data_IF_839720319928
#
_entry.id   IF_839720319928
#
_cell.length_a   1.000
_cell.length_b   1.000
_cell.length_c   1.000
_cell.angle_alpha   90.00
_cell.angle_beta   90.00
_cell.angle_gamma   90.00
#
_symmetry.space_group_name_H-M   'P 1'
#
loop_
_entity.id
_entity.type
_entity.pdbx_description
1 polymer ?
#
# COMPACT_ATOMS: atom_id res chain seq x y z
N UNK A 1 7.92 4.61 1.38
CA UNK A 1 7.65 5.10 2.73
C UNK A 1 8.73 4.45 3.64
N UNK A 2 9.45 4.86 4.62
CA UNK A 2 10.05 4.33 5.54
C UNK A 2 9.61 4.01 6.76
N UNK A 3 9.40 2.52 7.04
CA UNK A 3 8.59 1.83 7.94
C UNK A 3 9.65 1.32 9.25
N UNK A 4 9.32 1.62 10.43
CA UNK A 4 9.91 1.56 11.51
C UNK A 4 7.95 0.91 12.19
N UNK A 5 7.56 -0.39 12.28
CA UNK A 5 6.92 -1.31 13.21
C UNK A 5 7.41 -1.41 14.84
N UNK A 6 6.35 -1.08 15.21
CA UNK A 6 6.29 -1.21 16.19
C UNK A 6 4.54 -2.63 17.31
N UNK A 7 3.68 -2.53 16.66
CA UNK A 7 2.54 -3.36 17.31
C UNK A 7 1.69 -3.68 16.43
N UNK A 8 1.17 -5.30 16.53
CA UNK A 8 0.21 -5.58 15.95
C UNK A 8 0.54 -5.97 14.03
N UNK A 9 -0.34 -5.32 13.30
CA UNK A 9 -0.01 -5.75 11.77
C UNK A 9 0.93 -5.14 11.38
N UNK A 10 1.51 -3.93 11.57
CA UNK A 10 2.16 -3.16 11.39
C UNK A 10 3.79 -3.74 11.23
N UNK A 11 4.26 -4.96 11.64
CA UNK A 11 5.44 -5.85 11.28
C UNK A 11 5.19 -6.26 9.45
N UNK A 12 4.00 -7.10 9.34
CA UNK A 12 2.91 -7.27 7.99
C UNK A 12 3.09 -6.42 7.36
N UNK A 13 2.60 -5.35 7.64
CA UNK A 13 2.31 -4.12 6.65
C UNK A 13 4.05 -3.92 5.80
N UNK A 14 4.68 -3.35 7.23
CA UNK A 14 5.91 -3.21 6.87
C UNK A 14 6.65 -3.93 5.76
N UNK A 15 6.19 -4.97 6.02
CA UNK A 15 7.19 -6.32 5.08
C UNK A 15 6.54 -6.20 3.50
N UNK A 16 4.80 -6.03 3.39
CA UNK A 16 4.64 -5.64 2.16
C UNK A 16 5.08 -4.84 1.62
N UNK A 17 5.20 -3.38 2.53
CA UNK A 17 5.56 -2.04 1.62
C UNK A 17 7.50 -2.25 1.25
N UNK A 18 8.00 -3.18 1.99
CA UNK A 18 9.00 -3.06 1.44
C UNK A 18 9.74 -4.24 0.87
N UNK A 19 9.37 -5.67 0.70
CA UNK A 19 9.32 -6.44 0.13
C UNK A 19 8.88 -6.88 -1.18
N UNK A 20 7.31 -6.65 -1.02
CA UNK A 20 6.60 -7.19 -1.95
C UNK A 20 6.22 -5.84 -2.75
N UNK A 21 6.03 -4.51 -1.86
CA UNK A 21 5.23 -3.88 -3.06
C UNK A 21 6.98 -2.87 -3.81
N UNK A 22 7.75 -2.78 -2.82
CA UNK A 22 9.02 -2.26 -2.74
C UNK A 22 9.28 -0.64 -3.11
N UNK A 23 7.83 -0.25 -2.20
CA UNK A 23 7.80 1.10 -2.61
C UNK A 23 8.09 1.75 -1.15
N UNK A 24 8.98 1.09 -0.28
CA UNK A 24 10.08 1.93 0.63
C UNK A 24 10.71 1.22 1.51
N UNK A 25 11.48 1.04 2.11
CA UNK A 25 11.88 0.12 3.01
C UNK A 25 11.92 0.18 4.68
N UNK A 26 12.01 -0.99 5.60
CA UNK A 26 11.84 -0.75 6.52
C UNK A 26 13.15 -1.48 7.45
N UNK A 27 13.14 -0.50 8.25
CA UNK A 27 14.41 -1.09 9.10
C UNK A 27 13.71 -1.53 10.66
N UNK A 28 13.81 -3.19 10.94
CA UNK A 28 13.76 -3.60 11.79
C UNK A 28 14.49 -2.98 13.45
N UNK A 29 15.65 -2.34 13.37
CA UNK A 29 16.65 -2.24 13.95
C UNK A 29 17.54 -0.95 13.67
N UNK A 30 18.02 -0.43 14.91
CA UNK A 30 18.42 1.32 14.74
C UNK A 30 18.56 2.38 13.79
N UNK A 31 19.85 1.07 12.62
CA UNK A 31 20.68 1.53 11.92
C UNK A 31 20.11 1.83 10.29
N UNK A 32 19.98 2.78 10.19
CA UNK A 32 19.48 3.66 8.68
C UNK A 32 20.89 4.05 7.96
N UNK A 33 21.55 3.21 6.89
CA UNK A 33 22.13 3.06 6.32
C UNK A 33 21.46 3.68 5.02
N UNK A 34 22.43 4.88 4.65
CA UNK A 34 21.71 6.29 3.74
C UNK A 34 21.74 5.64 2.23
N UNK A 35 20.71 4.46 1.70
CA UNK A 35 21.22 4.09 0.54
C UNK A 35 20.54 5.16 -0.72
N UNK A 36 21.17 5.14 -1.60
CA UNK A 36 21.23 6.27 -2.87
C UNK A 36 19.87 6.80 -3.48
N UNK A 37 19.85 7.73 -3.68
CA UNK A 37 19.18 9.13 -4.71
C UNK A 37 18.08 8.05 -5.77
N UNK A 38 18.98 7.18 -6.06
CA UNK A 38 18.21 6.26 -7.65
C UNK A 38 17.29 5.63 -7.28
N UNK A 39 17.36 4.58 -6.25
CA UNK A 39 16.44 3.50 -5.93
C UNK A 39 15.05 4.71 -5.13
N UNK A 40 15.09 5.72 -4.40
CA UNK A 40 14.40 6.40 -3.88
C UNK A 40 13.70 6.63 -4.99
N UNK A 41 13.99 6.95 -6.35
CA UNK A 41 13.40 7.35 -7.49
C UNK A 41 12.54 6.05 -8.32
N UNK A 42 12.80 4.83 -8.02
CA UNK A 42 11.99 3.62 -8.70
C UNK A 42 11.10 3.43 -6.97
N UNK A 43 11.58 3.71 -5.65
CA UNK A 43 10.13 3.26 -5.19
C UNK A 43 8.92 4.39 -5.17
N UNK A 44 9.24 5.72 -6.01
CA UNK A 44 8.21 6.81 -5.76
C UNK A 44 7.53 6.15 -7.70
N UNK A 45 8.19 5.67 -8.47
CA UNK A 45 7.37 5.11 -9.44
C UNK A 45 6.59 3.95 -9.42
N UNK A 46 7.03 3.06 -8.40
CA UNK A 46 6.21 1.92 -8.14
C UNK A 46 4.84 2.55 -7.39
N UNK A 47 5.14 3.38 -6.77
CA UNK A 47 3.94 4.04 -5.46
C UNK A 47 2.97 4.72 -6.43
N UNK A 48 3.85 5.03 -7.73
CA UNK A 48 2.72 6.17 -8.08
C UNK A 48 1.49 4.96 -9.21
N UNK A 49 2.17 3.74 -9.66
CA UNK A 49 1.76 2.82 -10.11
C UNK A 49 0.54 2.21 -9.75
N UNK A 50 1.21 2.15 -8.31
CA UNK A 50 0.11 1.45 -7.37
C UNK A 50 -1.41 2.79 -6.85
N UNK A 51 -0.66 3.67 -6.86
CA UNK A 51 -1.82 4.98 -6.63
C UNK A 51 -2.54 4.72 -7.88
N UNK A 52 -2.36 5.07 -9.15
CA UNK A 52 -3.22 4.78 -10.39
C UNK A 52 -4.10 4.08 -10.53
N UNK A 53 -3.26 2.19 -10.10
CA UNK A 53 -4.01 1.27 -10.14
C UNK A 53 -5.55 0.91 -8.69
N UNK A 54 -5.19 1.66 -7.70
CA UNK A 54 -6.28 2.26 -6.48
C UNK A 54 -7.24 2.73 -6.86
N UNK A 55 -6.57 4.20 -7.78
CA UNK A 55 -7.65 5.47 -7.93
C UNK A 55 -8.72 4.91 -9.31
N UNK A 56 -8.12 3.99 -9.97
CA UNK A 56 -9.09 3.13 -11.11
C UNK A 56 -10.02 2.62 -10.62
N UNK A 57 -9.62 1.82 -9.54
CA UNK A 57 -10.69 0.73 -9.22
C UNK A 57 -11.74 0.92 -7.89
N UNK A 58 -11.61 2.32 -7.63
CA UNK A 58 -12.15 3.21 -6.53
C UNK A 58 -13.15 3.78 -7.69
N UNK A 59 -13.60 4.28 -9.40
CA UNK A 59 -13.92 5.21 -9.64
C UNK A 59 -15.61 4.24 -9.91
N UNK A 60 -16.58 4.73 -10.55
CA UNK A 60 -18.03 4.22 -10.38
C UNK A 60 -18.20 2.88 -11.11
N UNK A 61 -17.05 2.56 -11.76
CA UNK A 61 -17.11 1.32 -12.78
C UNK A 61 -15.77 0.38 -12.05
N UNK A 62 -15.25 0.73 -11.19
CA UNK A 62 -13.99 0.31 -10.38
C UNK A 62 -14.49 -0.95 -9.31
N UNK A 63 -13.98 -2.29 -9.34
CA UNK A 63 -14.08 -3.51 -8.46
C UNK A 63 -14.68 -3.15 -7.39
N UNK A 64 -13.96 -2.06 -6.39
CA UNK A 64 -13.93 -1.79 -5.13
C UNK A 64 -15.46 -0.99 -5.18
N UNK A 65 -16.03 -0.18 -5.91
CA UNK A 65 -17.15 0.76 -6.20
C UNK A 65 -18.29 -0.62 -5.91
N UNK A 66 -18.50 -1.44 -7.19
CA UNK A 66 -19.07 -2.64 -7.17
C UNK A 66 -19.25 -3.53 -6.01
N UNK A 67 -18.15 -4.33 -5.24
CA UNK A 67 -18.11 -4.42 -4.33
C UNK A 67 -19.12 -3.70 -3.01
N UNK A 68 -18.76 -3.00 -2.87
CA UNK A 68 -19.48 -2.16 -1.85
C UNK A 68 -20.68 -1.58 -2.18
N UNK A 69 -21.09 -1.40 -3.24
CA UNK A 69 -22.84 -1.46 -4.02
C UNK A 69 -23.51 -2.66 -3.79
N UNK A 70 -22.71 -3.74 -4.12
CA UNK A 70 -23.01 -5.25 -3.47
C UNK A 70 -23.71 -5.34 -2.20
N UNK A 71 -22.87 -5.19 -1.60
CA UNK A 71 -22.24 -4.91 0.72
C UNK A 71 -23.85 -3.97 0.08
N UNK A 72 -24.03 -3.02 0.28
CA UNK A 72 -24.66 -1.94 0.51
C UNK A 72 -26.42 -2.76 0.17
N UNK A 73 -26.49 -3.29 -1.00
CA UNK A 73 -27.91 -4.06 -1.58
C UNK A 73 -27.85 -5.26 -0.54
N UNK A 74 -27.01 -5.98 -0.26
CA UNK A 74 -27.19 -6.95 0.76
C UNK A 74 -27.40 -6.55 2.22
N UNK A 75 -26.94 -5.28 3.13
CA UNK A 75 -27.50 -5.10 4.30
C UNK A 75 -29.18 -3.93 4.54
N UNK A 76 -28.91 -3.53 3.16
CA UNK A 76 -30.52 -2.69 2.93
C UNK A 76 -31.95 -3.38 2.72
N UNK A 77 -31.06 -4.79 2.32
CA UNK A 77 -32.29 -5.75 2.30
C UNK A 77 -32.69 -6.54 3.59
N UNK A 78 -32.85 -6.16 4.65
CA UNK A 78 -32.97 -6.35 5.69
C UNK A 78 -33.97 -5.00 6.27
#
# INVERSE_FOLDING_TARGET
MVCRPILGDQHINARAISHTWKIGVSFPEKTMTKDEDSEGKKMKERACALRTVALQQVQPAGSSSENLSALVAIVSAC
#
